data_IF_901272381636
#
_entry.id   IF_901272381636
#
_cell.length_a   1.000
_cell.length_b   1.000
_cell.length_c   1.000
_cell.angle_alpha   90.00
_cell.angle_beta   90.00
_cell.angle_gamma   90.00
#
_symmetry.space_group_name_H-M   'P 1'
#
loop_
_entity.id
_entity.type
_entity.pdbx_description
1 polymer ?
#
# COMPACT_ATOMS: atom_id res chain seq x y z
N UNK A 1 -50.52 10.81 47.50
CA UNK A 1 -49.77 9.61 47.11
C UNK A 1 -48.64 9.46 46.00
N UNK A 2 -47.75 10.06 46.09
CA UNK A 2 -46.37 10.22 45.66
C UNK A 2 -46.05 8.92 44.63
N UNK A 3 -45.89 9.12 43.75
CA UNK A 3 -45.16 9.17 42.35
C UNK A 3 -44.24 7.81 42.87
N UNK A 4 -43.65 6.71 41.95
CA UNK A 4 -43.21 5.98 41.85
C UNK A 4 -42.74 5.36 40.72
N UNK A 5 -41.87 5.12 39.96
CA UNK A 5 -41.01 4.52 38.83
C UNK A 5 -42.09 3.96 37.41
N UNK A 6 -41.61 4.78 36.65
CA UNK A 6 -41.30 4.15 35.18
C UNK A 6 -39.85 3.82 35.27
N UNK A 7 -39.84 2.32 34.59
CA UNK A 7 -38.70 1.74 34.89
C UNK A 7 -38.69 1.54 32.95
N UNK A 8 -37.58 2.88 32.75
CA UNK A 8 -37.45 3.06 31.11
C UNK A 8 -35.37 2.23 31.14
N UNK A 9 -35.55 0.89 30.95
CA UNK A 9 -34.35 0.28 30.42
C UNK A 9 -34.11 0.54 28.94
N UNK A 10 -32.84 1.62 28.93
CA UNK A 10 -31.91 2.25 28.21
C UNK A 10 -31.06 0.88 28.14
N UNK A 11 -31.54 0.71 26.38
CA UNK A 11 -30.60 -0.89 26.04
C UNK A 11 -29.09 0.35 25.26
N UNK A 12 -28.40 0.51 26.13
CA UNK A 12 -26.95 0.96 25.61
C UNK A 12 -26.23 -0.51 24.85
N UNK A 13 -27.27 -0.76 23.30
CA UNK A 13 -25.88 -1.89 22.91
C UNK A 13 -24.53 -1.30 22.37
N UNK A 14 -23.16 -1.14 23.22
CA UNK A 14 -22.20 -1.83 23.32
C UNK A 14 -21.85 -2.36 21.28
N UNK A 15 -22.18 -0.87 20.37
CA UNK A 15 -21.30 -1.40 19.27
C UNK A 15 -19.83 -1.75 19.41
N UNK A 16 -19.66 -3.33 19.83
CA UNK A 16 -17.92 -3.62 19.15
C UNK A 16 -17.89 -3.56 17.70
N UNK A 17 -17.26 -2.99 17.25
CA UNK A 17 -16.37 -2.63 16.30
C UNK A 17 -15.22 -3.13 15.91
N UNK A 18 -15.27 -4.53 15.72
CA UNK A 18 -14.48 -5.63 15.60
C UNK A 18 -14.68 -5.61 14.23
N UNK A 19 -13.47 -5.24 13.69
CA UNK A 19 -12.68 -4.80 12.52
C UNK A 19 -12.50 -6.46 11.73
N UNK A 20 -13.19 -7.00 10.59
CA UNK A 20 -13.88 -8.05 10.40
C UNK A 20 -12.03 -8.42 9.79
N UNK A 21 -11.30 -9.21 10.11
CA UNK A 21 -10.10 -9.85 9.71
C UNK A 21 -10.91 -10.97 8.82
N UNK A 22 -11.07 -10.16 7.32
CA UNK A 22 -11.70 -11.29 6.48
C UNK A 22 -10.86 -12.40 5.02
N UNK A 23 -10.29 -13.06 5.92
CA UNK A 23 -9.00 -14.39 5.28
C UNK A 23 -10.22 -15.15 4.10
N UNK A 24 -11.74 -14.76 4.41
CA UNK A 24 -12.68 -15.51 3.24
C UNK A 24 -12.96 -14.33 2.23
N UNK A 25 -12.03 -13.07 2.26
CA UNK A 25 -12.76 -11.68 1.59
C UNK A 25 -11.67 -11.86 -0.28
N UNK A 26 -10.78 -12.44 -0.03
CA UNK A 26 -9.85 -12.55 -0.83
C UNK A 26 -10.06 -13.81 -2.12
N UNK A 27 -10.45 -13.48 -3.22
CA UNK A 27 -10.31 -14.29 -4.37
C UNK A 27 -9.32 -15.16 -4.73
N UNK A 28 -9.99 -16.65 -4.44
CA UNK A 28 -9.22 -17.98 -5.06
C UNK A 28 -8.31 -17.82 -6.15
N UNK A 29 -8.33 -16.50 -7.34
CA UNK A 29 -7.30 -16.23 -8.12
C UNK A 29 -6.06 -15.38 -7.76
N UNK A 30 -6.57 -14.72 -6.77
CA UNK A 30 -5.57 -13.74 -6.36
C UNK A 30 -4.59 -14.79 -5.21
N UNK A 31 -5.47 -15.57 -4.45
CA UNK A 31 -4.49 -16.31 -3.37
C UNK A 31 -3.71 -17.18 -4.34
N UNK A 32 -4.19 -17.85 -5.57
CA UNK A 32 -3.33 -19.11 -6.34
C UNK A 32 -1.71 -18.19 -6.79
N UNK A 33 -2.18 -17.00 -7.80
CA UNK A 33 -1.53 -16.06 -8.30
C UNK A 33 -0.50 -15.55 -7.77
N UNK A 34 -0.98 -15.08 -6.23
CA UNK A 34 0.05 -14.78 -5.38
C UNK A 34 1.08 -15.84 -4.61
N UNK A 35 0.77 -16.87 -4.43
CA UNK A 35 1.33 -18.29 -4.06
C UNK A 35 2.62 -18.15 -5.26
N UNK A 36 2.15 -18.56 -6.52
CA UNK A 36 2.70 -18.83 -8.02
C UNK A 36 3.92 -17.95 -8.31
N UNK A 37 3.98 -16.76 -7.80
CA UNK A 37 4.98 -15.23 -7.51
C UNK A 37 5.85 -15.49 -6.46
N UNK A 38 5.44 -16.05 -5.41
CA UNK A 38 6.00 -15.89 -3.95
C UNK A 38 5.49 -16.98 -3.00
N UNK A 39 6.19 -18.17 -3.83
CA UNK A 39 6.24 -19.58 -3.65
C UNK A 39 6.52 -19.80 -2.01
N UNK A 40 7.41 -18.93 -1.12
CA UNK A 40 8.22 -19.20 0.12
C UNK A 40 7.28 -18.92 0.83
N UNK A 41 6.74 -17.93 0.47
CA UNK A 41 5.45 -16.89 1.41
C UNK A 41 4.45 -17.72 1.34
N UNK A 42 3.61 -17.94 2.55
CA UNK A 42 2.28 -18.51 2.88
C UNK A 42 1.36 -18.01 3.72
N UNK A 43 1.93 -16.83 4.14
CA UNK A 43 0.69 -16.33 5.15
C UNK A 43 0.55 -14.38 4.51
N UNK A 44 0.73 -14.14 3.81
CA UNK A 44 0.55 -12.65 3.54
C UNK A 44 -0.53 -12.10 4.17
N UNK A 45 -0.45 -10.41 4.96
CA UNK A 45 -1.74 -10.02 5.10
C UNK A 45 -2.60 -9.23 4.20
N UNK A 46 -3.11 -9.61 3.92
CA UNK A 46 -4.25 -9.20 3.11
C UNK A 46 -5.33 -7.58 3.24
N UNK A 47 -5.15 -6.87 2.47
CA UNK A 47 -5.91 -5.50 2.38
C UNK A 47 -6.45 -5.28 1.04
N UNK A 48 -7.94 -4.84 0.93
CA UNK A 48 -8.59 -4.92 -0.39
C UNK A 48 -8.11 -2.88 -0.68
N UNK A 49 -7.45 -2.23 -1.67
CA UNK A 49 -6.80 -1.17 -1.81
C UNK A 49 -8.57 -0.03 -2.07
N UNK A 50 -8.21 1.14 -1.81
CA UNK A 50 -9.00 2.14 -2.70
C UNK A 50 -9.70 1.75 -4.59
N UNK A 51 -9.10 1.23 -5.11
CA UNK A 51 -9.23 0.76 -5.96
C UNK A 51 -9.62 -0.48 -6.61
N UNK A 52 -10.22 -1.14 -5.27
CA UNK A 52 -10.39 -2.82 -5.36
C UNK A 52 -9.63 -3.40 -5.63
N UNK A 53 -8.22 -3.31 -5.48
CA UNK A 53 -7.67 -3.82 -5.66
C UNK A 53 -7.14 -4.91 -4.47
N UNK A 54 -6.43 -5.98 -4.45
CA UNK A 54 -5.87 -7.09 -3.11
C UNK A 54 -4.36 -6.81 -3.23
N UNK A 55 -4.29 -5.97 -1.89
CA UNK A 55 -2.43 -5.84 -1.56
C UNK A 55 -2.17 -6.52 -0.77
N UNK A 56 -1.59 -7.86 -0.81
CA UNK A 56 -0.61 -8.43 0.03
C UNK A 56 0.69 -7.98 0.57
N UNK A 57 0.51 -7.79 1.77
CA UNK A 57 1.54 -7.50 2.70
C UNK A 57 2.91 -8.54 3.81
N UNK A 58 3.76 -8.76 2.84
CA UNK A 58 4.63 -9.77 3.36
C UNK A 58 6.53 -9.52 3.38
N UNK A 59 7.24 -10.46 4.13
CA UNK A 59 8.26 -10.44 3.74
C UNK A 59 9.42 -11.25 3.48
N UNK A 60 9.94 -10.58 2.46
CA UNK A 60 11.11 -11.53 2.35
C UNK A 60 12.56 -11.47 2.00
N UNK A 61 12.98 -12.28 3.12
CA UNK A 61 14.27 -11.97 2.97
C UNK A 61 14.96 -10.67 4.47
N UNK A 62 13.72 -10.47 5.48
CA UNK A 62 13.47 -9.16 6.35
C UNK A 62 13.21 -8.43 5.98
N UNK A 63 12.57 -7.94 4.57
CA UNK A 63 12.16 -6.74 3.80
C UNK A 63 10.78 -7.01 3.51
N UNK A 64 9.76 -6.27 4.13
CA UNK A 64 8.75 -5.63 4.04
C UNK A 64 8.21 -5.26 2.43
N UNK A 65 7.51 -6.45 2.01
CA UNK A 65 7.05 -6.16 0.50
C UNK A 65 5.63 -5.80 0.63
N UNK A 66 4.93 -5.44 -0.32
CA UNK A 66 3.39 -4.70 -1.06
C UNK A 66 3.44 -5.62 -2.59
N UNK A 67 2.34 -6.02 -2.65
CA UNK A 67 1.96 -6.55 -4.14
C UNK A 67 0.64 -6.81 -4.31
N UNK A 68 -0.01 -5.90 -5.43
CA UNK A 68 -1.17 -6.05 -5.64
C UNK A 68 -1.55 -6.87 -6.66
N UNK A 69 -3.01 -6.92 -6.87
CA UNK A 69 -3.82 -7.99 -7.57
C UNK A 69 -4.92 -7.24 -7.76
N UNK A 70 -5.44 -7.43 -9.09
CA UNK A 70 -6.77 -7.80 -9.26
C UNK A 70 -7.48 -8.14 -8.96
N UNK A 71 -9.06 -8.23 -9.03
CA UNK A 71 -10.09 -8.81 -8.65
C UNK A 71 -10.08 -10.70 -9.08
N UNK A 72 -9.48 -10.33 -10.48
CA UNK A 72 -9.30 -11.43 -11.14
C UNK A 72 -8.06 -12.47 -10.63
N UNK A 73 -7.39 -11.79 -9.97
CA UNK A 73 -6.14 -12.05 -9.67
C UNK A 73 -4.63 -12.03 -10.95
N UNK A 74 -4.80 -10.85 -11.44
CA UNK A 74 -3.85 -10.11 -12.43
C UNK A 74 -2.89 -9.95 -11.41
N UNK A 75 -1.78 -9.86 -11.81
CA UNK A 75 -0.12 -9.26 -10.93
C UNK A 75 -0.20 -7.83 -11.16
N UNK A 76 -0.41 -6.43 -10.48
CA UNK A 76 -0.31 -5.25 -10.87
C UNK A 76 0.80 -5.19 -10.71
N UNK A 77 1.57 -4.81 -9.32
CA UNK A 77 3.24 -4.52 -9.18
C UNK A 77 3.16 -5.30 -8.04
N UNK A 78 4.77 -4.56 -7.37
CA UNK A 78 5.47 -5.08 -6.09
C UNK A 78 6.25 -4.22 -5.60
N UNK A 79 6.03 -3.84 -4.89
CA UNK A 79 6.98 -2.97 -4.29
C UNK A 79 7.28 -2.80 -2.89
N UNK A 80 8.67 -1.77 -2.43
CA UNK A 80 9.19 -1.99 -1.18
C UNK A 80 9.66 -0.26 -1.02
N UNK A 81 9.55 -0.19 0.04
CA UNK A 81 9.68 1.58 0.84
C UNK A 81 11.67 0.97 0.83
N UNK A 82 12.22 1.97 0.38
CA UNK A 82 13.35 2.38 0.35
C UNK A 82 13.90 4.04 0.90
N UNK A 83 15.09 4.23 1.16
CA UNK A 83 15.85 5.21 1.58
C UNK A 83 16.28 5.99 0.65
N UNK A 84 16.50 7.61 0.74
CA UNK A 84 16.69 8.48 -0.54
C UNK A 84 18.36 8.22 -1.22
N UNK A 85 19.15 7.57 0.38
CA UNK A 85 20.58 6.70 0.09
C UNK A 85 20.69 5.74 -1.06
N UNK A 86 19.62 5.17 -1.08
CA UNK A 86 19.53 3.44 -2.25
C UNK A 86 18.94 4.11 -3.48
N UNK A 87 18.50 5.28 -3.80
CA UNK A 87 18.42 5.58 -5.01
C UNK A 87 19.87 6.20 -5.87
N UNK A 88 19.29 5.60 -7.44
CA UNK A 88 20.66 6.26 -8.15
C UNK A 88 20.78 7.64 -7.91
N UNK A 89 22.24 8.25 -7.88
CA UNK A 89 22.93 9.22 -7.85
C UNK A 89 21.86 10.51 -8.79
N UNK A 90 21.97 9.96 -9.47
CA UNK A 90 20.79 10.66 -10.55
C UNK A 90 19.87 11.28 -10.08
N UNK A 91 19.02 10.09 -9.37
CA UNK A 91 17.58 10.67 -9.28
C UNK A 91 17.88 11.51 -7.95
N UNK A 92 18.71 11.16 -6.77
CA UNK A 92 19.01 12.05 -5.64
C UNK A 92 19.46 13.53 -6.22
N UNK A 93 20.51 13.92 -7.19
CA UNK A 93 20.47 15.24 -7.92
C UNK A 93 19.40 15.64 -8.22
N UNK A 94 18.31 15.14 -9.30
CA UNK A 94 17.49 15.69 -9.57
C UNK A 94 16.42 16.07 -8.66
N UNK A 95 16.13 15.10 -7.58
CA UNK A 95 14.72 15.50 -6.11
C UNK A 95 15.74 17.08 -5.35
N UNK A 96 16.98 17.02 -5.27
CA UNK A 96 17.58 18.45 -4.80
C UNK A 96 17.71 18.98 -5.29
N UNK A 97 17.53 19.50 -6.44
CA UNK A 97 17.99 20.68 -7.39
C UNK A 97 16.22 20.93 -8.10
N UNK A 98 15.26 20.08 -8.51
CA UNK A 98 14.01 19.77 -9.42
C UNK A 98 12.74 20.73 -8.29
N UNK A 99 12.93 19.83 -7.04
CA UNK A 99 12.22 19.45 -5.92
C UNK A 99 12.96 19.82 -4.98
N UNK A 100 13.65 20.77 -4.74
CA UNK A 100 13.99 20.86 -3.26
C UNK A 100 12.82 21.78 -2.15
N UNK A 101 12.20 22.29 -3.26
CA UNK A 101 10.79 23.04 -2.01
C UNK A 101 9.75 22.10 -1.72
N UNK A 102 9.81 21.08 -1.71
CA UNK A 102 9.21 19.61 -1.85
C UNK A 102 9.65 18.93 -0.46
N UNK A 103 9.11 18.00 0.10
CA UNK A 103 9.10 17.41 1.23
C UNK A 103 9.07 15.98 1.01
N UNK A 104 10.17 14.88 1.02
CA UNK A 104 9.73 13.07 0.69
C UNK A 104 9.01 13.25 1.72
N UNK A 105 7.56 11.98 1.43
CA UNK A 105 7.15 11.47 1.91
C UNK A 105 7.22 9.95 1.61
N UNK A 106 7.60 9.23 0.93
CA UNK A 106 8.04 8.16 0.69
C UNK A 106 8.50 7.57 -0.62
N UNK A 107 9.45 6.76 -0.46
CA UNK A 107 10.02 6.30 -2.11
C UNK A 107 10.00 4.97 -2.00
N UNK A 108 9.62 4.25 -2.77
CA UNK A 108 9.86 2.94 -3.40
C UNK A 108 10.46 2.63 -4.31
N UNK A 109 11.14 0.81 -4.88
CA UNK A 109 11.24 0.26 -5.64
C UNK A 109 10.02 -0.28 -6.08
N UNK A 110 9.70 0.05 -7.37
CA UNK A 110 8.39 -0.53 -7.91
C UNK A 110 9.02 -1.29 -9.10
N UNK A 111 8.10 -2.67 -9.35
CA UNK A 111 8.34 -3.61 -10.41
C UNK A 111 6.59 -3.48 -10.72
N UNK A 112 6.41 -2.77 -11.87
CA UNK A 112 5.10 -2.68 -12.58
C UNK A 112 4.90 -3.36 -13.94
N UNK A 113 3.76 -4.29 -14.09
CA UNK A 113 3.09 -5.48 -15.35
C UNK A 113 3.90 -4.45 -16.34
N UNK A 114 3.28 -3.48 -16.50
CA UNK A 114 3.10 -2.73 -18.09
C UNK A 114 4.45 -1.85 -17.44
N UNK A 115 5.28 -1.07 -17.03
CA UNK A 115 5.89 -0.04 -16.79
C UNK A 115 7.32 -0.68 -16.43
N UNK A 116 7.51 -2.21 -16.01
CA UNK A 116 8.62 -2.56 -15.67
C UNK A 116 9.24 -2.23 -14.26
N UNK A 117 10.69 -1.52 -13.95
CA UNK A 117 10.96 -1.43 -12.81
C UNK A 117 11.38 -0.07 -12.85
N UNK A 118 10.97 0.96 -12.07
CA UNK A 118 10.74 1.96 -11.48
C UNK A 118 10.83 2.32 -9.98
N UNK A 119 11.49 3.49 -9.90
CA UNK A 119 11.43 4.70 -8.52
C UNK A 119 9.93 5.28 -8.60
N UNK A 120 9.37 5.13 -7.21
CA UNK A 120 8.42 5.60 -6.77
C UNK A 120 8.53 6.90 -5.97
N UNK A 121 8.44 7.82 -6.09
CA UNK A 121 8.95 9.43 -4.93
C UNK A 121 7.00 10.23 -4.69
N UNK A 122 7.10 9.70 -3.77
CA UNK A 122 5.40 10.39 -3.00
C UNK A 122 6.37 11.75 -2.44
N UNK A 123 5.62 13.06 -2.92
CA UNK A 123 6.67 14.70 -2.65
C UNK A 123 5.36 15.29 -1.97
N UNK A 124 5.39 16.41 -1.14
CA UNK A 124 4.44 17.17 -0.76
C UNK A 124 5.15 18.38 -0.49
N UNK A 125 4.25 19.57 -0.80
CA UNK A 125 3.98 20.90 -1.06
C UNK A 125 2.98 21.32 -0.55
N UNK A 126 3.21 22.60 0.77
CA UNK A 126 1.83 23.23 1.23
C UNK A 126 0.26 21.45 1.75
N UNK A 127 0.78 20.76 1.25
CA UNK A 127 -0.38 19.61 2.18
C UNK A 127 -0.67 18.93 0.77
N UNK A 128 -0.11 19.16 -0.41
CA UNK A 128 -0.68 18.38 -1.73
C UNK A 128 0.39 17.57 -2.28
N UNK A 129 0.08 16.34 -2.22
CA UNK A 129 0.74 15.04 -2.77
C UNK A 129 0.99 14.78 -4.20
N UNK A 130 2.05 14.25 -4.60
CA UNK A 130 2.49 13.74 -6.06
C UNK A 130 3.19 13.10 -6.13
N UNK A 131 3.03 11.83 -6.69
CA UNK A 131 4.45 10.95 -7.41
C UNK A 131 5.26 11.75 -8.47
N UNK A 132 6.17 11.04 -8.78
CA UNK A 132 7.64 11.24 -9.47
C UNK A 132 7.83 9.93 -10.06
N UNK A 133 7.76 9.51 -10.80
CA UNK A 133 8.07 7.89 -11.03
C UNK A 133 9.45 8.15 -11.90
N UNK A 134 10.95 7.66 -11.52
CA UNK A 134 12.08 7.42 -12.33
C UNK A 134 12.18 6.03 -12.36
N UNK A 135 12.73 6.21 -14.27
CA UNK A 135 13.66 5.20 -14.33
C UNK A 135 15.15 5.52 -13.30
N UNK A 136 15.61 4.47 -13.66
CA UNK A 136 17.12 4.55 -13.15
C UNK A 136 18.28 5.50 -13.38
N UNK A 137 17.96 5.74 -14.95
CA UNK A 137 19.00 6.95 -15.55
C UNK A 137 18.32 8.36 -15.11
N UNK A 138 17.41 8.30 -14.35
CA UNK A 138 16.42 10.03 -14.26
C UNK A 138 16.18 9.88 -14.91
N UNK A 139 15.13 9.93 -16.30
CA UNK A 139 13.99 9.96 -16.76
C UNK A 139 13.16 9.68 -16.22
N UNK A 140 11.72 10.56 -15.94
CA UNK A 140 10.58 10.70 -15.80
C UNK A 140 9.61 10.03 -16.29
N UNK A 141 8.60 9.42 -16.04
CA UNK A 141 7.91 8.94 -16.66
C UNK A 141 6.29 9.23 -16.58
N UNK A 142 5.90 9.66 -15.58
CA UNK A 142 4.51 10.23 -15.47
C UNK A 142 4.33 11.45 -15.82
#
# INVERSE_FOLDING_TARGET
>A
MRSCLLFLTLFVSVTYMSCQYQDDAVPKAVKENFKAKYPKENDPDWVTDKNDNFEASFKKDGVHYRADFSPNGDWIETENNIDKKDLPKVIQDIIDTKYEAYKIVEIEEVTHYQKGFFYDVEITKDGEKQDVEFLKNGTIIN
#
